data_IF_344120455134
#
_entry.id   IF_344120455134
#
_cell.length_a   1.000
_cell.length_b   1.000
_cell.length_c   1.000
_cell.angle_alpha   90.00
_cell.angle_beta   90.00
_cell.angle_gamma   90.00
#
_symmetry.space_group_name_H-M   'P 1'
#
loop_
_entity.id
_entity.type
_entity.pdbx_description
1 polymer ?
#
# COMPACT_ATOMS: atom_id res chain seq x y z
N UNK A 1 -10.58 -57.33 -27.24
CA UNK A 1 -10.99 -57.39 -25.98
C UNK A 1 -12.06 -58.31 -26.41
N UNK A 2 -12.37 -59.44 -25.07
CA UNK A 2 -13.56 -60.43 -25.55
C UNK A 2 -15.22 -59.82 -24.70
N UNK A 3 -15.71 -59.83 -25.17
CA UNK A 3 -17.10 -59.66 -25.31
C UNK A 3 -17.59 -59.54 -23.85
N UNK A 4 -17.22 -60.59 -23.22
CA UNK A 4 -17.16 -61.02 -21.92
C UNK A 4 -16.58 -60.16 -21.03
N UNK A 5 -15.50 -59.45 -21.18
CA UNK A 5 -14.35 -58.74 -19.94
C UNK A 5 -15.30 -56.63 -20.40
N UNK A 6 -16.10 -56.72 -21.23
CA UNK A 6 -16.57 -55.69 -21.60
C UNK A 6 -17.88 -55.80 -20.84
N UNK A 7 -18.72 -56.72 -20.99
CA UNK A 7 -19.86 -56.89 -20.07
C UNK A 7 -19.80 -56.97 -18.81
N UNK A 8 -18.06 -57.42 -17.82
CA UNK A 8 -17.97 -57.42 -16.90
C UNK A 8 -17.43 -56.04 -15.95
N UNK A 9 -16.57 -55.40 -16.89
CA UNK A 9 -16.29 -54.32 -16.59
C UNK A 9 -17.33 -52.99 -16.30
N UNK A 10 -18.88 -53.35 -17.59
CA UNK A 10 -19.82 -52.28 -17.33
C UNK A 10 -20.44 -52.66 -16.63
N UNK A 11 -20.98 -54.25 -16.00
CA UNK A 11 -21.64 -54.33 -14.85
C UNK A 11 -20.90 -53.70 -13.36
N UNK A 12 -19.95 -53.93 -13.29
CA UNK A 12 -18.84 -53.28 -12.19
C UNK A 12 -18.80 -51.53 -12.31
N UNK A 13 -18.40 -51.14 -13.37
CA UNK A 13 -19.47 -49.29 -13.47
C UNK A 13 -20.75 -48.99 -13.20
N UNK A 14 -21.68 -49.90 -13.48
CA UNK A 14 -23.04 -50.29 -13.06
C UNK A 14 -23.23 -50.02 -11.43
N UNK A 15 -22.52 -50.94 -11.20
CA UNK A 15 -22.31 -51.34 -9.59
C UNK A 15 -21.65 -50.08 -8.91
N UNK A 16 -20.82 -49.34 -9.04
CA UNK A 16 -19.89 -48.51 -8.58
C UNK A 16 -21.26 -47.66 -8.32
N UNK A 17 -21.65 -47.03 -9.91
CA UNK A 17 -23.02 -46.10 -10.06
C UNK A 17 -24.21 -46.31 -9.17
N UNK A 18 -24.28 -47.56 -9.09
CA UNK A 18 -25.51 -47.92 -8.23
C UNK A 18 -25.22 -47.59 -6.53
N UNK A 19 -24.08 -48.15 -6.32
CA UNK A 19 -23.95 -47.93 -5.02
C UNK A 19 -23.10 -46.54 -4.21
N UNK A 20 -23.01 -45.06 -5.42
CA UNK A 20 -23.27 -44.29 -5.02
C UNK A 20 -24.16 -43.64 -4.90
N UNK A 21 -25.37 -44.15 -5.99
CA UNK A 21 -26.54 -43.53 -6.00
C UNK A 21 -27.46 -43.79 -4.99
N UNK A 22 -27.18 -44.79 -4.47
CA UNK A 22 -27.81 -45.75 -3.03
C UNK A 22 -27.64 -45.01 -1.59
N UNK A 23 -26.27 -44.42 -1.64
CA UNK A 23 -25.77 -44.32 -0.74
C UNK A 23 -25.44 -42.84 -0.56
N UNK A 24 -26.06 -41.41 -0.87
CA UNK A 24 -25.60 -40.12 -0.96
C UNK A 24 -24.71 -40.04 -0.07
N UNK A 25 -23.79 -38.81 -0.31
CA UNK A 25 -22.17 -38.45 -0.08
C UNK A 25 -21.92 -38.53 1.46
N UNK A 26 -22.82 -38.43 2.28
CA UNK A 26 -22.61 -37.96 3.65
C UNK A 26 -22.15 -38.99 4.99
N UNK A 27 -23.17 -40.03 4.44
CA UNK A 27 -22.94 -41.00 4.93
C UNK A 27 -21.18 -42.05 5.70
N UNK A 28 -20.83 -42.26 4.20
CA UNK A 28 -19.64 -42.90 3.94
C UNK A 28 -18.67 -42.26 4.64
N UNK A 29 -18.45 -41.00 4.94
CA UNK A 29 -17.66 -40.07 5.74
C UNK A 29 -17.61 -40.39 7.39
N UNK A 30 -18.85 -41.07 7.70
CA UNK A 30 -19.31 -41.08 9.27
C UNK A 30 -18.91 -42.89 9.42
N UNK A 31 -19.06 -43.61 8.23
CA UNK A 31 -18.64 -45.25 8.44
C UNK A 31 -17.25 -45.44 8.38
N UNK A 32 -16.25 -44.74 7.72
CA UNK A 32 -14.87 -44.86 7.44
C UNK A 32 -13.53 -44.81 8.83
N UNK A 33 -14.47 -43.64 10.02
CA UNK A 33 -14.13 -43.63 10.66
C UNK A 33 -13.93 -45.00 11.82
N UNK A 34 -14.67 -46.20 11.23
CA UNK A 34 -14.51 -47.29 11.77
C UNK A 34 -13.43 -48.01 11.43
N UNK A 35 -12.22 -47.78 11.04
CA UNK A 35 -11.16 -48.67 10.59
C UNK A 35 -11.21 -50.08 9.79
N UNK A 36 -11.02 -50.08 8.76
CA UNK A 36 -10.35 -51.12 8.06
C UNK A 36 -9.05 -50.96 8.01
N UNK A 37 -7.94 -51.80 8.16
CA UNK A 37 -6.52 -51.73 8.08
C UNK A 37 -6.64 -51.99 6.55
N UNK A 38 -6.18 -51.05 5.92
CA UNK A 38 -5.81 -51.26 4.54
C UNK A 38 -4.67 -51.95 3.79
N UNK A 39 -3.86 -52.51 4.79
CA UNK A 39 -3.06 -54.11 4.59
C UNK A 39 -3.78 -55.34 4.43
N UNK A 40 -5.44 -55.37 4.13
CA UNK A 40 -5.63 -56.39 3.51
C UNK A 40 -6.17 -55.92 2.05
N UNK A 41 -5.88 -54.98 1.70
CA UNK A 41 -5.64 -54.36 0.42
C UNK A 41 -4.66 -55.21 -0.79
N UNK A 42 -3.78 -55.38 0.02
CA UNK A 42 -2.43 -55.78 -1.03
C UNK A 42 -2.45 -57.44 -1.69
N UNK A 43 -3.52 -57.77 -1.16
CA UNK A 43 -3.47 -59.44 -1.82
C UNK A 43 -5.28 -59.57 -2.26
N UNK A 44 -5.52 -58.84 -3.13
CA UNK A 44 -6.73 -59.24 -4.12
C UNK A 44 -5.80 -59.14 -5.39
N UNK A 45 -6.75 -60.47 -5.74
CA UNK A 45 -6.51 -60.48 -7.71
C UNK A 45 -7.14 -59.46 -8.61
N UNK A 46 -8.55 -58.81 -7.53
CA UNK A 46 -9.16 -57.49 -8.79
C UNK A 46 -8.83 -56.47 -8.13
N UNK A 47 -7.57 -55.88 -7.82
CA UNK A 47 -7.45 -54.17 -7.06
C UNK A 47 -7.35 -53.49 -8.68
N UNK A 48 -7.82 -52.47 -8.45
CA UNK A 48 -8.28 -51.19 -9.24
C UNK A 48 -6.79 -50.75 -9.76
N UNK A 49 -6.54 -50.23 -10.50
CA UNK A 49 -4.81 -49.55 -10.78
C UNK A 49 -5.36 -48.30 -9.87
N UNK A 50 -3.99 -48.04 -9.37
CA UNK A 50 -4.26 -46.58 -8.64
C UNK A 50 -4.36 -45.14 -9.46
N UNK A 51 -3.91 -45.54 -10.63
CA UNK A 51 -4.08 -44.75 -11.88
C UNK A 51 -5.39 -44.55 -12.44
N UNK A 52 -6.15 -45.57 -12.36
CA UNK A 52 -7.70 -46.16 -12.83
C UNK A 52 -8.47 -45.46 -11.50
N UNK A 53 -8.25 -45.16 -10.31
CA UNK A 53 -9.18 -44.79 -9.08
C UNK A 53 -9.02 -43.38 -9.17
N UNK A 54 -7.62 -42.97 -9.59
CA UNK A 54 -7.49 -41.52 -9.12
C UNK A 54 -7.78 -40.61 -10.76
N UNK A 55 -7.85 -41.48 -12.00
CA UNK A 55 -8.56 -40.85 -13.22
C UNK A 55 -10.37 -40.86 -12.76
N UNK A 56 -10.44 -41.38 -11.92
CA UNK A 56 -12.52 -41.44 -11.41
C UNK A 56 -12.22 -40.02 -10.57
N UNK A 57 -11.63 -40.09 -9.45
CA UNK A 57 -11.99 -39.25 -8.44
C UNK A 57 -11.22 -37.40 -9.48
N UNK A 58 -10.46 -37.26 -10.43
CA UNK A 58 -10.30 -36.11 -10.85
C UNK A 58 -11.32 -35.76 -12.09
N UNK A 59 -12.13 -37.11 -12.53
CA UNK A 59 -13.46 -36.72 -13.50
C UNK A 59 -14.90 -36.57 -12.75
N UNK A 60 -14.72 -36.75 -11.48
CA UNK A 60 -15.85 -36.49 -10.39
C UNK A 60 -15.30 -35.23 -9.77
N UNK A 61 -14.35 -34.65 -10.32
CA UNK A 61 -14.06 -33.19 -9.27
C UNK A 61 -13.75 -32.71 -7.97
N UNK A 62 -13.71 -34.34 -7.12
CA UNK A 62 -13.74 -34.44 -5.97
C UNK A 62 -12.34 -33.40 -5.68
N UNK A 63 -12.54 -33.26 -4.16
CA UNK A 63 -11.00 -32.57 -4.03
C UNK A 63 -10.13 -33.25 -3.26
N UNK A 64 -9.06 -33.72 -4.01
CA UNK A 64 -8.11 -35.23 -4.07
C UNK A 64 -7.44 -34.49 -3.04
N UNK A 65 -7.06 -33.24 -2.01
CA UNK A 65 -6.59 -32.61 -0.72
C UNK A 65 -7.79 -33.09 0.33
N UNK A 66 -8.88 -32.99 0.63
CA UNK A 66 -9.73 -33.58 1.44
C UNK A 66 -9.90 -35.62 1.54
N UNK A 67 -8.98 -36.26 0.96
CA UNK A 67 -8.98 -37.44 0.26
C UNK A 67 -7.37 -38.19 1.45
N UNK A 68 -6.33 -37.26 1.41
CA UNK A 68 -5.11 -37.34 1.69
C UNK A 68 -4.64 -36.80 2.76
N UNK A 69 -5.41 -35.48 3.26
CA UNK A 69 -5.10 -34.94 4.67
C UNK A 69 -4.99 -35.91 5.88
N UNK A 70 -5.50 -36.74 5.89
CA UNK A 70 -5.72 -37.44 7.20
C UNK A 70 -5.12 -38.64 7.21
N UNK A 71 -3.93 -38.76 6.49
CA UNK A 71 -3.18 -39.67 6.67
C UNK A 71 -1.67 -39.87 6.73
N UNK A 72 -0.82 -40.81 7.57
CA UNK A 72 0.57 -40.95 8.19
C UNK A 72 1.35 -40.12 7.32
N UNK A 73 2.22 -39.53 6.87
CA UNK A 73 2.91 -39.20 5.76
C UNK A 73 4.11 -40.11 5.20
N UNK A 74 4.57 -40.54 6.26
CA UNK A 74 5.40 -42.56 6.20
C UNK A 74 5.16 -43.01 5.29
N UNK A 75 3.47 -43.31 5.14
CA UNK A 75 3.05 -44.15 4.73
C UNK A 75 3.22 -45.15 3.20
N UNK A 76 3.82 -44.42 2.52
CA UNK A 76 4.23 -44.39 0.95
C UNK A 76 5.47 -45.02 0.61
N UNK A 77 5.62 -46.07 -0.71
CA UNK A 77 6.66 -46.53 -1.12
C UNK A 77 7.29 -45.53 -1.68
N UNK A 78 8.64 -45.29 -1.71
CA UNK A 78 8.59 -43.11 -1.75
C UNK A 78 9.05 -43.05 -2.92
N UNK A 79 9.11 -43.62 -4.06
CA UNK A 79 8.89 -42.92 -5.43
C UNK A 79 8.19 -43.50 -6.48
N UNK A 80 7.58 -44.38 -6.61
CA UNK A 80 6.13 -44.23 -7.42
C UNK A 80 4.94 -43.52 -7.27
N UNK A 81 4.76 -43.25 -6.14
CA UNK A 81 3.50 -42.31 -6.10
C UNK A 81 3.40 -40.91 -6.00
N UNK A 82 4.65 -40.04 -6.02
CA UNK A 82 5.30 -38.81 -5.94
C UNK A 82 5.00 -38.51 -7.60
N UNK A 83 5.62 -38.98 -8.77
CA UNK A 83 5.77 -38.62 -10.34
C UNK A 83 4.46 -38.62 -10.68
N UNK A 84 3.43 -39.45 -10.49
CA UNK A 84 1.80 -40.01 -10.43
C UNK A 84 0.89 -38.65 -9.83
N UNK A 85 1.50 -38.01 -8.40
CA UNK A 85 0.93 -36.88 -8.06
C UNK A 85 1.37 -35.78 -8.92
N UNK A 86 2.57 -35.59 -9.47
CA UNK A 86 3.11 -34.10 -9.83
C UNK A 86 2.58 -34.13 -11.03
N UNK A 87 2.46 -35.50 -12.18
CA UNK A 87 1.91 -35.75 -13.61
C UNK A 87 0.06 -35.35 -13.38
N UNK A 88 -0.79 -35.34 -12.82
CA UNK A 88 -2.03 -34.85 -11.87
C UNK A 88 -1.62 -33.48 -11.55
N UNK A 89 -0.97 -33.02 -10.91
CA UNK A 89 -0.73 -31.68 -10.70
C UNK A 89 -0.64 -30.85 -12.21
N UNK A 90 -0.01 -31.19 -12.77
CA UNK A 90 0.67 -30.73 -14.37
C UNK A 90 -1.09 -30.51 -14.97
N UNK A 91 -1.80 -31.61 -15.29
CA UNK A 91 -2.77 -31.38 -15.46
C UNK A 91 -4.21 -30.67 -15.13
N UNK A 92 -3.84 -29.98 -13.51
CA UNK A 92 -4.83 -28.80 -13.38
C UNK A 92 -4.81 -27.90 -14.16
N UNK A 93 -5.78 -26.95 -14.48
CA UNK A 93 -6.06 -25.84 -15.04
C UNK A 93 -5.07 -24.83 -14.87
N UNK A 94 -4.21 -24.29 -13.70
CA UNK A 94 -4.07 -23.34 -12.87
C UNK A 94 -2.62 -23.94 -12.61
N UNK A 95 -1.52 -24.09 -13.01
CA UNK A 95 -0.53 -24.67 -12.59
C UNK A 95 0.11 -23.77 -11.13
N UNK A 96 0.30 -25.56 -10.47
CA UNK A 96 1.14 -24.86 -8.66
C UNK A 96 2.10 -23.74 -8.53
N UNK A 97 2.25 -23.27 -8.07
CA UNK A 97 3.25 -22.68 -7.25
C UNK A 97 4.67 -23.59 -6.62
N UNK A 98 5.71 -23.43 -6.88
CA UNK A 98 6.50 -24.31 -6.34
C UNK A 98 6.34 -24.41 -5.07
N UNK A 99 6.01 -23.28 -3.96
CA UNK A 99 5.67 -23.44 -2.58
C UNK A 99 4.82 -24.25 -2.07
N UNK A 100 3.81 -24.17 -3.45
CA UNK A 100 2.52 -24.68 -3.08
C UNK A 100 3.03 -26.23 -3.37
N UNK A 101 3.87 -26.73 -3.90
CA UNK A 101 4.29 -28.26 -4.56
C UNK A 101 5.10 -28.60 -3.25
N UNK A 102 5.87 -27.66 -2.74
CA UNK A 102 7.06 -28.20 -1.30
C UNK A 102 5.85 -28.57 -0.04
N UNK A 103 4.79 -27.70 -0.25
CA UNK A 103 3.40 -27.76 0.95
C UNK A 103 2.83 -29.14 0.79
N UNK A 104 3.00 -29.57 0.02
CA UNK A 104 1.28 -30.55 -0.90
C UNK A 104 2.22 -31.68 -0.55
N UNK A 105 3.40 -31.72 -1.17
CA UNK A 105 4.40 -33.42 -1.51
C UNK A 105 5.28 -33.47 0.03
N UNK A 106 5.55 -32.29 0.99
CA UNK A 106 6.36 -32.25 1.67
C UNK A 106 7.51 -32.51 1.85
N UNK A 107 8.37 -31.95 0.22
CA UNK A 107 9.01 -32.19 -0.33
C UNK A 107 9.94 -30.96 -0.28
N UNK A 108 11.49 -30.99 0.03
CA UNK A 108 12.07 -29.66 0.23
C UNK A 108 12.69 -29.92 -1.57
N UNK A 109 12.29 -28.34 -2.28
CA UNK A 109 12.41 -28.12 -3.38
C UNK A 109 14.00 -28.88 -4.39
N UNK A 110 14.86 -29.04 -3.42
CA UNK A 110 15.99 -29.37 -3.92
C UNK A 110 15.96 -30.81 -4.20
N UNK A 111 14.87 -31.84 -3.27
CA UNK A 111 14.59 -33.12 -3.12
C UNK A 111 14.08 -33.37 -4.30
N UNK A 112 12.88 -32.00 -4.77
CA UNK A 112 12.04 -32.05 -5.70
C UNK A 112 12.67 -32.51 -7.02
N UNK A 113 13.56 -31.16 -7.67
CA UNK A 113 14.63 -30.67 -8.48
C UNK A 113 15.30 -32.00 -8.97
N UNK A 114 15.81 -32.75 -8.02
CA UNK A 114 17.35 -33.97 -8.18
C UNK A 114 16.00 -35.30 -8.61
N UNK A 115 14.98 -35.41 -7.96
CA UNK A 115 14.52 -36.65 -8.11
C UNK A 115 13.05 -36.59 -9.55
N UNK A 116 12.66 -35.30 -9.93
CA UNK A 116 11.93 -35.16 -10.89
C UNK A 116 12.10 -33.63 -11.48
N UNK A 117 13.43 -33.36 -11.84
CA UNK A 117 13.86 -32.92 -12.99
C UNK A 117 12.76 -31.97 -14.36
N UNK A 118 12.57 -32.69 -14.80
CA UNK A 118 11.30 -32.78 -16.02
C UNK A 118 10.35 -32.08 -15.81
N UNK A 119 9.84 -32.48 -14.14
CA UNK A 119 8.30 -32.37 -14.07
C UNK A 119 8.01 -30.65 -13.85
N UNK A 120 9.04 -30.71 -12.91
CA UNK A 120 9.50 -29.00 -12.50
C UNK A 120 9.65 -28.12 -13.62
N UNK A 121 10.77 -28.70 -14.35
CA UNK A 121 10.96 -28.32 -15.53
C UNK A 121 9.65 -27.53 -16.30
N UNK A 122 8.49 -28.64 -16.58
CA UNK A 122 7.57 -28.37 -17.28
C UNK A 122 6.74 -27.35 -16.61
N UNK A 123 6.31 -27.39 -15.13
CA UNK A 123 6.06 -26.55 -14.56
C UNK A 123 6.15 -25.21 -14.28
N UNK A 124 7.79 -25.08 -14.50
CA UNK A 124 8.28 -23.43 -14.63
C UNK A 124 7.63 -23.39 -16.08
N UNK A 125 8.11 -24.12 -16.96
CA UNK A 125 8.29 -24.00 -18.59
C UNK A 125 6.33 -23.18 -18.52
N UNK A 126 5.20 -23.90 -17.98
CA UNK A 126 3.86 -23.51 -17.95
C UNK A 126 3.77 -22.49 -17.57
N UNK A 127 4.32 -21.92 -15.95
CA UNK A 127 3.81 -21.07 -15.08
C UNK A 127 4.52 -19.87 -16.33
N UNK A 128 5.92 -20.17 -16.60
CA UNK A 128 6.61 -18.89 -17.36
C UNK A 128 5.83 -18.09 -19.21
N UNK A 129 5.53 -19.40 -19.56
CA UNK A 129 4.82 -19.58 -20.75
C UNK A 129 3.20 -19.10 -20.34
N UNK A 130 3.07 -18.99 -19.12
CA UNK A 130 1.86 -18.11 -19.29
C UNK A 130 1.49 -16.53 -18.78
N UNK A 131 2.91 -15.71 -19.31
CA UNK A 131 3.05 -14.40 -19.80
C UNK A 131 2.77 -14.04 -20.88
N UNK A 132 2.38 -14.30 -21.79
CA UNK A 132 1.80 -13.77 -22.78
C UNK A 132 2.20 -15.45 -23.99
N UNK A 133 1.78 -15.64 -24.44
CA UNK A 133 2.19 -16.90 -25.49
C UNK A 133 1.80 -16.59 -26.90
N UNK A 134 0.63 -16.03 -26.98
CA UNK A 134 0.66 -15.79 -28.68
C UNK A 134 0.46 -14.79 -29.05
N UNK A 135 0.83 -14.34 -30.51
CA UNK A 135 0.49 -13.21 -31.30
C UNK A 135 -0.72 -12.48 -30.89
N UNK A 136 -1.72 -12.72 -30.65
CA UNK A 136 -3.31 -12.65 -29.90
C UNK A 136 -3.01 -11.32 -28.77
N UNK A 137 -2.20 -12.24 -28.02
CA UNK A 137 -2.07 -11.45 -26.43
C UNK A 137 -1.03 -10.18 -26.38
N UNK A 138 -0.13 -9.96 -27.32
CA UNK A 138 0.51 -8.88 -27.85
C UNK A 138 -0.16 -7.95 -28.56
N UNK A 139 -1.22 -8.39 -29.39
CA UNK A 139 -2.38 -7.44 -29.89
C UNK A 139 -3.35 -6.66 -29.09
N UNK A 140 -3.43 -7.80 -28.07
CA UNK A 140 -4.21 -7.26 -26.85
C UNK A 140 -3.46 -6.23 -26.04
N UNK A 141 -2.53 -6.56 -25.77
CA UNK A 141 -1.39 -5.40 -24.89
C UNK A 141 -1.59 -4.00 -25.89
N UNK A 142 -1.12 -4.55 -27.15
CA UNK A 142 -1.22 -3.28 -27.90
C UNK A 142 -2.59 -1.90 -27.83
N UNK A 143 -3.38 -2.84 -27.79
CA UNK A 143 -4.81 -2.26 -27.45
C UNK A 143 -5.15 -1.58 -26.21
N UNK A 144 -4.57 -2.28 -25.24
CA UNK A 144 -4.99 -2.03 -24.09
C UNK A 144 -3.63 -0.73 -23.93
N UNK A 145 -2.37 -0.76 -23.99
CA UNK A 145 -1.57 0.55 -24.09
C UNK A 145 -2.20 1.77 -25.11
N UNK A 146 -2.61 1.46 -26.12
CA UNK A 146 -3.18 2.67 -27.11
C UNK A 146 -4.72 3.20 -25.80
N UNK A 147 -5.42 2.45 -25.73
CA UNK A 147 -6.36 3.13 -24.85
C UNK A 147 -6.10 3.76 -23.45
N UNK A 148 -4.82 3.18 -23.36
CA UNK A 148 -4.43 4.32 -21.91
C UNK A 148 -3.38 5.84 -22.51
N UNK A 149 -2.58 5.62 -23.30
CA UNK A 149 -2.11 6.38 -24.33
C UNK A 149 -3.50 7.44 -25.40
N UNK A 150 -4.93 6.78 -25.31
CA UNK A 150 -5.70 8.13 -25.54
C UNK A 150 -6.42 8.28 -24.09
N UNK A 151 -6.76 7.76 -23.16
CA UNK A 151 -7.67 7.92 -21.86
C UNK A 151 -7.04 8.53 -20.76
N UNK A 152 -5.82 8.37 -20.94
CA UNK A 152 -4.66 8.86 -19.42
C UNK A 152 -5.53 8.08 -17.81
N UNK A 153 -5.78 6.51 -17.77
CA UNK A 153 -6.34 6.12 -16.55
C UNK A 153 -5.67 5.84 -15.31
N UNK A 154 -4.05 5.99 -15.44
CA UNK A 154 -3.58 5.51 -14.57
C UNK A 154 -2.86 6.63 -14.73
N UNK A 155 -2.22 6.86 -12.84
CA UNK A 155 -1.59 8.72 -12.36
C UNK A 155 -0.10 7.97 -13.27
N UNK A 156 0.96 6.85 -13.39
CA UNK A 156 2.14 6.55 -13.57
C UNK A 156 2.12 5.03 -13.99
N UNK A 157 3.37 4.92 -15.08
CA UNK A 157 3.68 4.04 -15.54
C UNK A 157 3.58 2.33 -14.69
N UNK A 158 4.07 2.45 -13.84
CA UNK A 158 3.77 1.76 -12.45
C UNK A 158 2.25 1.25 -12.46
N UNK A 159 1.71 2.58 -12.31
CA UNK A 159 -0.39 1.40 -12.06
C UNK A 159 -0.56 1.23 -13.12
N UNK A 160 0.01 1.79 -14.59
CA UNK A 160 -0.61 0.80 -15.19
C UNK A 160 0.19 -0.66 -15.56
N UNK A 161 1.08 -0.66 -15.28
CA UNK A 161 1.55 -2.14 -15.40
C UNK A 161 1.36 -3.23 -14.53
N UNK A 162 0.73 -2.85 -13.59
CA UNK A 162 0.45 -3.35 -12.02
C UNK A 162 -1.30 -4.15 -12.81
N UNK A 163 -1.79 -3.10 -13.49
CA UNK A 163 -3.57 -2.96 -13.70
C UNK A 163 -3.50 -3.91 -14.56
N UNK A 164 -2.47 -4.29 -15.49
CA UNK A 164 -2.37 -5.32 -16.95
C UNK A 164 -1.50 -6.60 -16.34
N UNK A 165 -1.21 -6.84 -14.67
CA UNK A 165 -0.21 -7.73 -14.76
C UNK A 165 0.92 -7.57 -14.96
N UNK A 166 1.46 -7.25 -15.49
CA UNK A 166 2.87 -7.31 -16.63
C UNK A 166 4.44 -6.32 -16.14
N UNK A 167 5.38 -6.96 -15.98
CA UNK A 167 6.23 -6.14 -15.53
C UNK A 167 6.74 -4.85 -16.73
N UNK A 168 6.71 -3.96 -16.16
CA UNK A 168 7.20 -2.92 -16.97
C UNK A 168 8.56 -3.05 -17.87
N UNK A 169 9.59 -4.19 -17.90
CA UNK A 169 10.56 -4.80 -18.06
C UNK A 169 9.70 -5.64 -19.42
N UNK A 170 9.09 -6.21 -19.62
CA UNK A 170 7.75 -6.93 -19.90
C UNK A 170 7.07 -5.79 -21.23
N UNK A 171 6.42 -5.02 -21.00
CA UNK A 171 6.29 -3.61 -21.81
C UNK A 171 6.82 -3.11 -22.80
N UNK A 172 7.78 -2.75 -22.38
CA UNK A 172 9.42 -1.88 -22.82
C UNK A 172 10.07 -3.05 -23.84
N UNK A 173 10.30 -4.50 -23.46
CA UNK A 173 10.63 -5.65 -24.47
C UNK A 173 9.69 -6.03 -25.68
N UNK A 174 8.36 -6.22 -25.68
CA UNK A 174 7.49 -6.09 -26.29
C UNK A 174 6.82 -5.44 -27.25
N UNK A 175 6.67 -3.91 -26.73
CA UNK A 175 5.87 -2.75 -27.15
C UNK A 175 6.89 -1.89 -27.19
N UNK A 176 8.00 -1.73 -27.64
CA UNK A 176 9.09 -0.39 -27.17
C UNK A 176 8.96 1.19 -27.37
N UNK A 177 8.10 1.53 -28.68
CA UNK A 177 7.45 2.44 -29.38
C UNK A 177 5.95 2.86 -28.08
N UNK A 178 5.14 2.31 -28.19
CA UNK A 178 4.26 2.37 -27.34
C UNK A 178 4.20 2.65 -25.60
N UNK A 179 5.62 1.77 -25.29
CA UNK A 179 5.99 2.41 -24.11
C UNK A 179 6.81 3.30 -24.10
N UNK A 180 7.31 3.83 -24.99
CA UNK A 180 7.75 5.30 -25.73
C UNK A 180 6.50 6.36 -25.05
N UNK A 181 5.63 6.38 -26.17
CA UNK A 181 4.97 6.97 -26.06
C UNK A 181 3.99 7.52 -24.85
N UNK A 182 3.75 6.24 -23.96
CA UNK A 182 2.88 6.01 -22.49
C UNK A 182 3.88 7.04 -21.46
N UNK A 183 5.16 7.10 -22.00
CA UNK A 183 6.23 7.91 -20.97
C UNK A 183 6.43 8.85 -21.56
N UNK A 184 6.29 9.55 -22.32
CA UNK A 184 6.43 10.95 -22.80
C UNK A 184 4.54 11.16 -22.63
N UNK A 185 3.70 10.56 -22.83
CA UNK A 185 2.05 10.86 -22.07
C UNK A 185 2.17 11.32 -20.50
N UNK A 186 2.55 10.51 -19.76
CA UNK A 186 3.25 10.56 -18.16
C UNK A 186 3.86 11.72 -17.96
N UNK A 187 4.87 12.03 -18.44
CA UNK A 187 5.78 13.36 -18.19
C UNK A 187 4.97 14.19 -19.00
N UNK A 188 4.37 14.72 -19.59
CA UNK A 188 3.49 15.51 -19.97
C UNK A 188 2.12 15.62 -18.72
N UNK A 189 1.50 14.67 -18.42
CA UNK A 189 0.47 14.82 -17.45
C UNK A 189 1.33 15.17 -16.53
N UNK A 190 2.42 14.69 -15.95
CA UNK A 190 3.42 15.21 -14.91
C UNK A 190 3.17 17.01 -14.78
N UNK A 191 3.78 17.58 -16.23
CA UNK A 191 4.24 18.70 -16.03
C UNK A 191 2.72 19.86 -15.90
N UNK A 192 1.94 19.40 -16.45
CA UNK A 192 0.57 20.19 -16.58
C UNK A 192 0.15 20.32 -15.04
N UNK A 193 0.23 18.66 -14.48
CA UNK A 193 -0.06 19.21 -12.83
C UNK A 193 0.87 19.92 -11.84
N UNK A 194 2.35 19.62 -12.42
CA UNK A 194 3.10 20.45 -11.88
C UNK A 194 2.79 21.95 -11.63
N UNK A 195 2.11 22.43 -13.56
CA UNK A 195 2.21 23.68 -13.80
C UNK A 195 0.82 24.35 -12.94
N UNK A 196 -0.27 22.99 -13.06
CA UNK A 196 -1.28 23.71 -12.06
C UNK A 196 -1.44 23.69 -10.46
N UNK A 197 -0.38 23.03 -10.05
CA UNK A 197 -0.28 23.44 -8.74
C UNK A 197 0.81 24.36 -8.60
N UNK A 198 1.52 24.89 -9.22
CA UNK A 198 2.66 26.05 -9.47
C UNK A 198 1.45 27.36 -9.45
N UNK A 199 0.62 27.06 -10.54
CA UNK A 199 -0.39 27.97 -10.26
C UNK A 199 -0.97 28.49 -9.35
N UNK A 200 -1.76 27.54 -8.72
CA UNK A 200 -2.39 27.32 -7.30
C UNK A 200 -1.56 28.10 -6.46
N UNK A 201 -0.40 27.53 -6.22
CA UNK A 201 0.33 27.62 -5.30
C UNK A 201 1.10 29.67 -4.99
N UNK A 202 0.80 30.38 -6.68
CA UNK A 202 1.03 30.96 -6.48
C UNK A 202 0.13 32.24 -6.69
N UNK A 203 -1.25 31.31 -6.59
CA UNK A 203 -2.45 32.14 -6.44
C UNK A 203 -2.67 32.39 -4.80
N UNK A 204 -2.32 31.85 -4.01
CA UNK A 204 -2.17 31.18 -2.56
C UNK A 204 -1.40 32.47 -2.27
N UNK A 205 -0.27 32.21 -2.76
CA UNK A 205 0.86 33.22 -2.23
C UNK A 205 0.56 34.82 -2.08
N UNK A 206 -0.20 34.99 -3.51
CA UNK A 206 -0.67 36.12 -4.00
C UNK A 206 -2.10 36.71 -3.35
N UNK A 207 -2.74 35.83 -2.52
CA UNK A 207 -3.84 36.42 -1.82
C UNK A 207 -3.29 36.70 -0.58
N UNK A 208 -2.37 35.60 0.27
CA UNK A 208 -1.38 36.09 1.41
C UNK A 208 -0.71 37.20 1.37
N UNK A 209 -0.58 37.69 0.47
CA UNK A 209 0.05 39.23 0.19
C UNK A 209 -0.98 40.08 0.16
N UNK A 210 -2.31 39.94 -0.29
CA UNK A 210 -3.44 40.77 -0.11
C UNK A 210 -4.07 40.88 1.05
N UNK A 211 -4.21 40.00 1.63
CA UNK A 211 -4.44 39.90 3.33
C UNK A 211 -4.34 41.10 3.85
N UNK A 212 -4.87 41.38 5.08
CA UNK A 212 -4.56 42.87 5.65
C UNK A 212 -3.96 42.58 6.67
N UNK A 213 -4.19 41.70 7.67
CA UNK A 213 -3.00 40.79 8.99
C UNK A 213 -1.77 39.85 8.09
N UNK A 214 -0.78 40.13 7.85
CA UNK A 214 0.21 39.38 7.47
C UNK A 214 0.75 38.00 8.30
N UNK A 215 0.69 37.03 7.42
CA UNK A 215 0.29 35.57 7.94
C UNK A 215 2.01 34.89 7.93
N UNK A 216 2.39 34.34 8.63
CA UNK A 216 3.93 33.85 8.48
C UNK A 216 4.13 33.22 7.19
N UNK A 217 5.55 32.84 6.90
CA UNK A 217 5.54 32.02 5.52
C UNK A 217 5.32 30.40 6.41
N UNK A 218 5.67 30.20 7.18
CA UNK A 218 4.90 28.81 8.07
C UNK A 218 3.64 28.33 7.68
N UNK A 219 2.97 29.80 8.57
CA UNK A 219 1.65 29.04 8.25
C UNK A 219 0.88 28.64 6.77
N UNK A 220 1.45 29.56 6.06
CA UNK A 220 1.12 29.66 4.53
C UNK A 220 1.53 28.13 4.27
N UNK A 221 2.52 27.91 4.32
CA UNK A 221 3.15 26.38 3.89
C UNK A 221 2.04 25.42 4.23
N UNK A 222 2.06 25.64 5.69
CA UNK A 222 0.68 24.59 6.02
C UNK A 222 -0.30 24.31 5.41
N UNK A 223 -1.25 25.42 4.86
CA UNK A 223 -2.11 25.41 4.64
C UNK A 223 -2.19 24.93 3.14
N UNK A 224 -1.15 25.07 2.73
CA UNK A 224 -1.32 24.85 1.11
C UNK A 224 -0.41 23.57 1.04
N UNK A 225 -0.10 23.20 2.15
CA UNK A 225 0.89 21.79 1.95
C UNK A 225 2.01 21.08 1.34
N UNK A 226 2.66 22.66 1.11
CA UNK A 226 3.90 22.76 0.78
C UNK A 226 4.90 22.77 1.61
N UNK A 227 6.24 22.49 1.15
CA UNK A 227 7.56 22.93 1.83
C UNK A 227 7.90 24.02 1.78
N UNK A 228 8.19 24.93 2.72
CA UNK A 228 9.03 26.07 2.44
C UNK A 228 9.99 26.42 1.72
N UNK A 229 10.93 25.00 1.86
CA UNK A 229 12.10 25.24 0.96
C UNK A 229 11.97 25.15 -0.37
N UNK A 230 10.49 24.70 -1.07
CA UNK A 230 9.97 24.53 -2.10
C UNK A 230 9.75 25.61 -2.22
N UNK A 231 8.75 26.39 -2.13
CA UNK A 231 8.43 27.42 -1.86
C UNK A 231 9.19 28.43 -1.95
N UNK A 232 10.47 29.59 -1.65
CA UNK A 232 11.49 29.81 -1.72
C UNK A 232 12.21 29.48 -2.95
N UNK A 233 12.36 27.96 -3.04
CA UNK A 233 12.91 27.98 -4.73
C UNK A 233 12.19 28.25 -5.64
N UNK A 234 10.85 28.09 -5.86
CA UNK A 234 9.99 28.26 -7.13
C UNK A 234 9.44 29.76 -7.12
N UNK A 235 9.06 30.63 -5.93
CA UNK A 235 8.27 31.62 -5.77
C UNK A 235 9.34 32.69 -4.70
N UNK A 236 10.57 33.48 -5.11
CA UNK A 236 11.43 33.59 -4.13
C UNK A 236 10.81 35.09 -3.69
N UNK A 237 10.19 35.45 -4.92
CA UNK A 237 9.61 37.38 -4.79
C UNK A 237 8.57 37.27 -4.34
N UNK A 238 7.73 36.69 -3.84
CA UNK A 238 6.65 36.52 -3.26
C UNK A 238 7.05 36.31 -2.07
N UNK A 239 7.65 34.97 -1.57
CA UNK A 239 8.07 34.69 -0.34
C UNK A 239 8.81 35.60 0.81
N UNK A 240 9.66 36.36 0.15
CA UNK A 240 10.59 37.77 0.41
C UNK A 240 9.40 38.61 0.84
N UNK A 241 8.71 38.95 -0.03
CA UNK A 241 7.50 40.30 0.12
C UNK A 241 6.55 39.56 1.53
N UNK A 242 6.19 38.32 1.54
CA UNK A 242 5.88 37.90 2.98
C UNK A 242 6.56 38.08 4.07
N UNK A 243 8.03 37.05 4.13
CA UNK A 243 8.51 37.40 4.97
C UNK A 243 8.95 39.06 5.62
N UNK A 244 9.30 39.96 4.40
CA UNK A 244 9.35 41.19 4.99
C UNK A 244 8.36 42.15 5.49
N UNK A 245 7.02 41.49 4.58
CA UNK A 245 5.99 42.42 5.55
C UNK A 245 5.21 41.48 7.01
N UNK A 246 5.75 40.47 7.68
CA UNK A 246 5.74 39.60 8.74
C UNK A 246 6.40 40.99 9.13
N UNK A 247 7.70 40.65 8.77
CA UNK A 247 8.57 41.06 10.31
C UNK A 247 8.35 42.74 10.68
N UNK A 248 8.32 43.55 9.30
CA UNK A 248 7.72 44.67 9.92
C UNK A 248 6.29 44.86 10.81
N UNK A 249 5.19 43.66 10.46
CA UNK A 249 3.90 44.22 11.32
C UNK A 249 4.46 43.52 13.10
N UNK A 250 5.54 42.68 13.27
CA UNK A 250 6.01 41.78 14.62
C UNK A 250 6.74 43.42 15.14
N UNK A 251 7.26 44.41 14.41
CA UNK A 251 8.29 45.66 14.73
C UNK A 251 7.17 46.89 15.37
N UNK A 252 6.04 46.52 14.42
CA UNK A 252 5.12 47.79 14.63
C UNK A 252 4.07 47.53 15.61
N UNK A 253 3.58 46.08 15.91
CA UNK A 253 3.52 45.31 16.87
C UNK A 253 4.37 45.64 18.60
N UNK A 254 5.68 45.89 18.13
CA UNK A 254 6.47 45.70 19.04
C UNK A 254 6.53 46.82 19.62
N UNK A 255 6.41 47.69 19.22
CA UNK A 255 5.92 49.54 19.40
C UNK A 255 4.44 49.94 19.87
N UNK A 256 3.62 49.22 19.49
CA UNK A 256 2.24 49.52 19.76
C UNK A 256 2.29 49.14 21.25
N UNK A 257 2.73 47.64 21.48
CA UNK A 257 3.02 47.09 22.77
C UNK A 257 3.63 48.17 23.29
N UNK A 258 4.68 48.52 23.14
CA UNK A 258 5.35 49.00 24.16
C UNK A 258 5.30 51.13 24.62
N UNK A 259 4.41 51.50 23.70
CA UNK A 259 3.77 52.20 23.41
C UNK A 259 2.23 52.42 24.92
N UNK A 260 1.85 51.19 24.30
CA UNK A 260 0.67 51.13 25.55
C UNK A 260 1.14 50.76 26.72
N UNK A 261 2.21 50.23 27.09
CA UNK A 261 2.70 49.38 28.67
C UNK A 261 3.48 51.37 28.87
N UNK A 262 3.63 52.30 27.95
CA UNK A 262 4.00 53.45 28.42
C UNK A 262 2.95 54.39 29.69
N UNK A 263 1.75 53.81 28.31
CA UNK A 263 0.50 54.72 29.09
C UNK A 263 0.08 53.83 30.33
N UNK A 264 0.43 52.96 30.19
CA UNK A 264 -0.34 52.16 31.46
C UNK A 264 0.70 51.88 32.79
N UNK A 265 1.97 51.72 32.28
CA UNK A 265 2.67 52.60 33.44
C UNK A 265 2.51 53.98 33.98
N UNK A 266 2.54 54.90 33.20
CA UNK A 266 2.42 56.45 33.91
C UNK A 266 1.00 56.43 34.62
N UNK A 267 -0.23 56.07 34.04
CA UNK A 267 -1.58 55.48 34.68
C UNK A 267 -1.34 54.89 36.45
N UNK A 268 -0.91 54.06 35.99
CA UNK A 268 -0.68 53.21 37.16
C UNK A 268 0.41 54.24 38.44
N UNK A 269 1.40 54.60 37.84
CA UNK A 269 1.81 55.66 39.17
C UNK A 269 1.11 56.93 39.63
N UNK A 270 0.01 57.55 38.57
CA UNK A 270 -0.59 58.59 39.01
C UNK A 270 -1.85 57.99 40.01
N UNK A 271 -2.20 57.23 39.70
CA UNK A 271 -3.18 56.28 40.79
C UNK A 271 -2.64 55.98 42.07
N UNK A 272 -1.38 55.36 41.80
CA UNK A 272 -0.53 55.48 43.34
C UNK A 272 -0.40 56.20 43.83
N UNK A 273 0.38 57.28 43.42
CA UNK A 273 0.02 59.20 43.78
C UNK A 273 -1.33 59.51 44.35
N UNK A 274 -2.41 59.13 43.44
CA UNK A 274 -3.41 59.87 44.23
C UNK A 274 -4.07 58.55 45.43
N UNK A 275 -4.00 57.39 45.46
CA UNK A 275 -4.17 57.13 46.61
C UNK A 275 -3.21 57.03 48.30
N UNK A 276 -2.13 58.26 47.72
CA UNK A 276 -1.30 58.37 48.85
C UNK A 276 0.08 57.36 49.17
N UNK A 277 -0.16 56.82 48.09
CA UNK A 277 1.06 55.48 47.84
C UNK A 277 2.16 55.81 47.01
N UNK A 278 3.47 55.34 48.02
CA UNK A 278 4.65 55.56 47.04
C UNK A 278 4.41 54.69 45.76
N UNK A 279 5.13 55.46 44.44
CA UNK A 279 4.82 54.15 43.20
C UNK A 279 6.03 53.49 42.95
N UNK A 280 6.66 52.72 44.37
CA UNK A 280 7.47 51.88 43.89
C UNK A 280 7.73 51.04 43.31
N UNK A 281 8.51 50.45 42.81
CA UNK A 281 9.19 49.67 41.40
C UNK A 281 7.95 47.70 41.65
N UNK A 282 7.69 48.06 42.65
CA UNK A 282 7.46 46.38 43.08
C UNK A 282 5.74 46.65 42.95
N UNK A 283 5.44 47.58 43.46
CA UNK A 283 4.02 47.93 43.70
C UNK A 283 3.95 48.18 41.77
N UNK A 284 4.12 48.40 41.11
CA UNK A 284 4.00 49.26 39.41
C UNK A 284 4.05 47.55 39.15
N UNK A 285 4.95 46.69 39.81
CA UNK A 285 5.11 45.46 38.55
C UNK A 285 3.68 44.78 39.13
N UNK A 286 3.30 44.32 40.70
CA UNK A 286 2.08 43.80 40.71
C UNK A 286 0.74 44.71 40.12
N UNK A 287 0.94 45.47 40.02
CA UNK A 287 -0.01 46.76 39.18
C UNK A 287 -0.53 46.22 37.55
N UNK A 288 0.81 46.75 37.36
CA UNK A 288 0.63 46.17 36.09
C UNK A 288 0.47 44.68 35.41
N UNK A 289 0.93 43.78 36.36
CA UNK A 289 1.13 42.27 35.99
C UNK A 289 2.45 42.48 34.97
N UNK A 290 3.36 43.12 34.71
CA UNK A 290 4.53 42.90 33.72
C UNK A 290 5.58 43.22 34.49
N UNK A 291 6.99 42.35 34.40
CA UNK A 291 7.91 43.36 34.75
C UNK A 291 8.85 43.99 33.52
N UNK A 292 8.41 45.29 33.63
CA UNK A 292 9.01 46.69 32.86
C UNK A 292 10.63 46.96 33.08
N UNK A 293 11.11 46.25 34.06
CA UNK A 293 12.35 46.45 34.19
C UNK A 293 13.57 46.13 33.71
N UNK A 294 13.34 45.55 32.19
CA UNK A 294 14.14 45.19 31.74
C UNK A 294 14.08 45.78 30.10
N UNK A 295 12.92 46.88 30.45
CA UNK A 295 13.10 48.03 29.54
C UNK A 295 13.65 49.46 29.92
N UNK A 296 14.83 49.59 29.58
CA UNK A 296 15.25 50.96 30.42
C UNK A 296 14.76 52.22 29.86
N UNK A 297 14.10 52.52 28.75
CA UNK A 297 13.17 53.76 28.49
C UNK A 297 12.29 53.51 29.56
N UNK A 298 11.35 52.52 30.13
CA UNK A 298 10.38 52.55 31.13
C UNK A 298 10.42 52.87 32.33
N UNK A 299 11.99 52.85 32.42
CA UNK A 299 12.86 52.51 33.87
C UNK A 299 12.65 54.51 33.81
N UNK A 300 13.55 55.09 32.95
CA UNK A 300 13.83 56.06 32.78
C UNK A 300 12.60 56.82 32.74
N UNK A 301 11.81 56.90 32.09
CA UNK A 301 9.86 57.22 32.20
C UNK A 301 9.50 57.46 33.52
N UNK A 302 9.32 56.26 34.06
CA UNK A 302 9.36 55.98 35.62
C UNK A 302 10.17 57.05 36.37
N UNK A 303 11.07 56.85 36.72
CA UNK A 303 12.35 57.83 37.62
C UNK A 303 11.70 59.47 37.15
N UNK A 304 11.67 59.99 35.54
CA UNK A 304 11.15 61.29 35.34
C UNK A 304 9.65 61.65 35.94
N UNK A 305 8.82 60.88 35.69
CA UNK A 305 7.58 60.53 36.59
C UNK A 305 7.52 61.01 37.83
N UNK A 306 8.77 60.32 38.82
CA UNK A 306 8.72 60.20 40.17
C UNK A 306 9.31 61.93 40.68
N UNK A 307 10.38 62.08 39.47
CA UNK A 307 10.85 63.67 39.74
C UNK A 307 9.52 64.39 39.80
N UNK A 308 8.55 64.33 38.60
CA UNK A 308 7.61 65.38 38.41
C UNK A 308 6.63 65.70 39.82
N UNK A 309 6.71 64.43 40.57
CA UNK A 309 5.46 64.30 41.79
C UNK A 309 5.86 64.46 42.62
N UNK A 310 7.55 65.05 42.78
CA UNK A 310 8.41 65.47 44.08
C UNK A 310 9.00 64.47 44.85
N UNK A 311 8.71 63.34 44.32
CA UNK A 311 8.93 61.74 45.44
C UNK A 311 10.42 61.45 45.50
N UNK A 312 11.15 62.49 44.66
CA UNK A 312 12.85 61.97 44.61
C UNK A 312 13.70 63.66 43.86
#
# INVERSE_FOLDING_TARGET
MNLIQLSQQNKYILNIAQIINKFGSTEMLKKVKSKPSISRWKNRPDSISLSSFLNVLISLNVHISEIFLDHDPNWAPENIRVSELLNILLLKKEPLTIKELTTFTGWHYQKLLQNFPDVIERMLLRKSAGKIKSRSDVDTLKEKMLLEIIYCQYTNIEAFSKSINLSQRTLKQHCPDLYQKLLEKYKLSRQRKNELNTALISLELDKALLNESPESLTSIAKRIKCPRHILKQRFPVQVKLIVSRFKNNLKDKSIRNKKELEIRLLNAVDELHKDGQYPSKRKLIEKLNVNFTHHSELVALWHYRLKELRYI
#
